data_IF_222364950264
#
_entry.id   IF_222364950264
#
_cell.length_a   1.000
_cell.length_b   1.000
_cell.length_c   1.000
_cell.angle_alpha   90.00
_cell.angle_beta   90.00
_cell.angle_gamma   90.00
#
_symmetry.space_group_name_H-M   'P 1'
#
loop_
_entity.id
_entity.type
_entity.pdbx_description
1 polymer ?
#
# COMPACT_ATOMS: atom_id res chain seq x y z
N UNK A 1 -10.40 -5.40 0.77
CA UNK A 1 -10.47 -5.87 1.86
C UNK A 1 -8.80 -6.91 1.99
N UNK A 2 -8.22 -6.98 2.98
CA UNK A 2 -6.88 -7.59 2.92
C UNK A 2 -7.41 -9.30 2.93
N UNK A 3 -7.12 -9.97 2.46
CA UNK A 3 -7.57 -11.33 2.51
C UNK A 3 -7.11 -12.31 3.80
N UNK A 4 -6.17 -11.68 4.27
CA UNK A 4 -6.10 -12.25 5.68
C UNK A 4 -5.05 -11.78 6.18
N UNK A 5 -4.88 -11.77 7.92
CA UNK A 5 -4.26 -10.64 8.25
C UNK A 5 -3.13 -9.94 8.49
N UNK A 6 -2.30 -10.77 7.70
CA UNK A 6 -0.44 -10.31 7.04
C UNK A 6 -0.76 -10.21 5.72
N UNK A 7 -2.12 -9.72 5.11
CA UNK A 7 -1.74 -9.07 3.50
C UNK A 7 -2.33 -7.56 3.39
N UNK A 8 -1.78 -6.79 4.30
CA UNK A 8 -2.71 -5.56 4.15
C UNK A 8 -1.25 -4.60 3.41
N UNK A 9 -0.41 -4.70 3.65
CA UNK A 9 1.30 -5.07 2.28
C UNK A 9 0.07 -4.90 0.63
N UNK A 10 0.26 -6.23 0.54
CA UNK A 10 -0.47 -6.67 -0.75
C UNK A 10 -1.76 -6.14 -1.14
N UNK A 11 -2.48 -5.90 -0.28
CA UNK A 11 -4.15 -5.47 -0.55
C UNK A 11 -4.18 -4.10 -0.95
N UNK A 12 -2.70 -2.87 -0.58
CA UNK A 12 -2.72 -2.04 -0.61
C UNK A 12 -2.20 -1.65 -1.91
N UNK A 13 -1.27 -2.73 -2.47
CA UNK A 13 -0.30 -2.39 -3.56
C UNK A 13 -1.66 -2.77 -5.06
N UNK A 14 -2.22 -3.87 -4.64
CA UNK A 14 -3.43 -3.72 -5.68
C UNK A 14 -3.88 -2.66 -6.20
N UNK A 15 -4.13 -1.83 -4.66
CA UNK A 15 -5.49 -0.90 -4.91
C UNK A 15 -4.68 0.43 -6.07
N UNK A 16 -3.49 0.78 -5.43
CA UNK A 16 -2.58 1.71 -6.09
C UNK A 16 -2.06 1.35 -7.63
N UNK A 17 -2.00 0.23 -7.70
CA UNK A 17 -1.18 -0.34 -9.71
C UNK A 17 -2.31 -0.17 -10.13
N UNK A 18 -4.03 -0.71 -9.71
CA UNK A 18 -5.11 -0.72 -10.37
C UNK A 18 -5.46 0.59 -10.66
N UNK A 19 -5.42 1.24 -9.67
CA UNK A 19 -5.81 2.88 -9.83
C UNK A 19 -4.73 3.84 -10.82
N UNK A 20 -3.52 3.25 -10.92
CA UNK A 20 -2.57 3.62 -11.67
C UNK A 20 -2.52 3.32 -13.42
N UNK A 21 -3.22 2.28 -13.73
CA UNK A 21 -3.62 1.70 -14.32
C UNK A 21 -2.52 1.08 -15.17
N UNK A 22 -1.37 0.53 -14.93
CA UNK A 22 -0.52 -0.01 -15.26
C UNK A 22 -1.17 -1.53 -15.62
N UNK A 23 -0.13 -2.47 -16.92
CA UNK A 23 -0.71 -3.68 -17.57
C UNK A 23 -0.52 -4.59 -15.96
N UNK A 24 -1.71 -5.24 -16.14
CA UNK A 24 -2.39 -6.26 -15.08
C UNK A 24 -2.35 -7.83 -15.88
N UNK A 25 -2.17 -8.45 -15.12
CA UNK A 25 -2.44 -10.17 -15.60
C UNK A 25 -4.24 -10.21 -15.97
N UNK A 26 -4.55 -11.32 -16.83
CA UNK A 26 -5.62 -11.42 -17.20
C UNK A 26 -5.69 -12.37 -15.88
N UNK A 27 -7.23 -12.19 -15.43
CA UNK A 27 -8.19 -12.76 -14.23
C UNK A 27 -9.46 -13.87 -15.31
N UNK A 28 -9.14 -14.93 -15.45
CA UNK A 28 -10.61 -15.80 -16.47
C UNK A 28 -11.86 -15.73 -15.41
N UNK A 29 -11.87 -15.09 -14.32
CA UNK A 29 -13.28 -14.56 -13.75
C UNK A 29 -13.74 -13.59 -14.14
N UNK A 30 -12.87 -12.21 -14.70
CA UNK A 30 -13.20 -11.06 -15.88
C UNK A 30 -12.87 -10.70 -16.89
N UNK A 31 -12.92 -12.32 -17.42
CA UNK A 31 -12.53 -12.04 -19.08
C UNK A 31 -13.59 -10.80 -19.97
N UNK A 32 -13.09 -10.35 -20.67
CA UNK A 32 -11.65 -9.71 -21.05
C UNK A 32 -10.83 -8.81 -20.14
N UNK A 33 -11.42 -8.40 -19.21
CA UNK A 33 -10.36 -7.67 -18.53
C UNK A 33 -9.59 -8.05 -17.84
N UNK A 34 -8.55 -7.16 -17.56
CA UNK A 34 -7.13 -7.18 -16.57
C UNK A 34 -7.05 -6.54 -15.75
N UNK A 35 -6.87 -6.75 -14.53
CA UNK A 35 -6.94 -6.29 -13.08
C UNK A 35 -5.47 -7.14 -11.93
N UNK A 36 -5.26 -5.90 -11.44
CA UNK A 36 -4.23 -6.87 -10.23
C UNK A 36 -5.18 -7.73 -9.05
N UNK A 37 -5.18 -8.65 -8.45
CA UNK A 37 -6.00 -9.05 -7.12
C UNK A 37 -4.61 -9.43 -6.71
N UNK A 38 -4.54 -9.88 -5.21
CA UNK A 38 -4.19 -10.43 -4.05
C UNK A 38 -3.71 -11.70 -4.34
N UNK A 39 -3.96 -12.25 -5.48
CA UNK A 39 -4.07 -13.73 -5.90
C UNK A 39 -2.94 -13.54 -6.64
N UNK A 40 -3.24 -13.00 -7.69
CA UNK A 40 -1.70 -12.61 -9.14
C UNK A 40 -1.17 -11.74 -8.79
N UNK A 41 -0.42 -10.78 -7.62
CA UNK A 41 -0.04 -9.77 -8.18
C UNK A 41 1.58 -10.36 -7.31
N UNK A 42 1.31 -11.59 -6.29
CA UNK A 42 3.09 -12.19 -6.01
C UNK A 42 2.85 -13.56 -7.28
N UNK A 43 4.19 -13.22 -7.55
CA UNK A 43 4.38 -14.19 -8.62
C UNK A 43 6.02 -14.53 -8.59
N UNK A 44 7.04 -15.33 -9.18
CA UNK A 44 8.08 -15.90 -9.21
C UNK A 44 9.24 -14.76 -9.34
N UNK A 45 9.20 -13.71 -9.62
CA UNK A 45 9.74 -12.30 -9.35
C UNK A 45 9.61 -11.75 -7.87
N UNK A 46 8.50 -11.65 -7.29
CA UNK A 46 8.08 -11.35 -6.05
C UNK A 46 8.57 -12.05 -5.84
N UNK A 47 9.02 -13.24 -5.18
CA UNK A 47 9.74 -14.54 -4.41
C UNK A 47 11.29 -13.98 -4.25
N UNK A 48 12.16 -13.52 -4.89
CA UNK A 48 12.71 -12.90 -4.83
C UNK A 48 13.08 -11.78 -4.09
N UNK A 49 11.88 -10.75 -3.91
CA UNK A 49 12.22 -9.65 -3.15
C UNK A 49 11.88 -10.01 -1.41
N UNK A 50 10.03 -10.79 -1.71
CA UNK A 50 9.91 -11.09 -0.49
C UNK A 50 9.24 -12.46 -0.48
N UNK A 51 9.19 -13.81 0.46
CA UNK A 51 8.40 -15.24 -0.48
C UNK A 51 7.16 -14.65 0.36
N UNK A 52 5.84 -15.32 -0.77
CA UNK A 52 4.49 -15.48 -0.12
C UNK A 52 4.57 -16.13 1.16
N UNK A 53 5.20 -17.27 1.58
CA UNK A 53 4.66 -17.44 2.65
C UNK A 53 5.97 -16.98 4.15
N UNK A 54 6.49 -16.25 3.32
CA UNK A 54 6.65 -15.08 4.32
C UNK A 54 5.98 -14.34 4.88
N UNK A 55 5.53 -13.47 3.41
CA UNK A 55 4.49 -12.92 3.90
C UNK A 55 3.22 -13.16 4.93
N UNK A 56 2.90 -14.56 4.34
CA UNK A 56 1.60 -14.88 5.74
C UNK A 56 2.02 -15.19 6.56
N UNK A 57 3.54 -15.24 7.12
CA UNK A 57 3.42 -15.19 8.71
C UNK A 57 3.43 -13.94 9.46
N UNK A 58 4.42 -13.05 8.89
CA UNK A 58 4.52 -11.74 9.25
C UNK A 58 4.78 -10.25 8.56
N UNK A 59 3.53 -10.44 7.56
CA UNK A 59 3.80 -9.26 6.61
C UNK A 59 5.01 -8.51 5.91
N UNK A 60 4.79 -7.78 5.79
CA UNK A 60 5.82 -7.18 4.93
C UNK A 60 6.74 -5.74 5.75
N UNK A 61 8.15 -5.25 5.31
CA UNK A 61 8.35 -4.46 6.34
C UNK A 61 8.21 -3.09 4.61
N UNK A 62 8.36 -1.83 5.09
CA UNK A 62 8.21 -0.59 3.82
C UNK A 62 9.48 -0.85 2.95
N UNK A 63 10.70 -1.63 2.91
CA UNK A 63 11.61 -1.54 2.29
C UNK A 63 11.22 -2.93 1.06
N UNK A 64 10.48 -4.09 1.52
CA UNK A 64 9.96 -5.07 0.76
C UNK A 64 8.76 -4.41 0.18
N UNK A 65 7.90 -3.68 1.18
CA UNK A 65 6.73 -2.99 0.22
C UNK A 65 7.18 -2.25 -1.51
N UNK A 66 8.47 -1.49 -1.06
CA UNK A 66 8.81 -0.78 -2.04
C UNK A 66 9.19 -1.68 -3.02
N UNK A 67 10.49 -2.91 -2.75
CA UNK A 67 10.98 -3.52 -3.82
C UNK A 67 9.94 -4.60 -4.38
N UNK A 68 8.53 -4.70 -3.95
CA UNK A 68 7.48 -5.47 -4.49
C UNK A 68 6.58 -4.00 -5.94
N UNK A 69 6.47 -3.25 -5.16
CA UNK A 69 6.15 -2.14 -6.10
C UNK A 69 6.61 -1.95 -7.68
N UNK A 70 8.29 -1.92 -7.05
CA UNK A 70 9.54 -1.56 -8.26
C UNK A 70 9.47 -2.19 -9.14
N UNK A 71 9.07 -3.98 -9.05
CA UNK A 71 8.58 -5.01 -9.95
C UNK A 71 7.30 -4.40 -10.72
N UNK A 72 6.56 -3.39 -10.89
CA UNK A 72 5.68 -3.37 -12.31
C UNK A 72 6.40 -1.97 -12.90
N UNK A 73 5.91 -1.22 -13.74
CA UNK A 73 6.38 -0.04 -14.78
C UNK A 73 6.24 0.88 -14.05
N UNK A 74 6.38 0.90 -13.07
CA UNK A 74 5.97 2.71 -11.43
C UNK A 74 6.97 3.01 -11.26
N UNK A 75 7.30 4.21 -10.74
CA UNK A 75 8.18 4.92 -9.83
C UNK A 75 8.11 4.43 -8.51
N UNK A 76 8.89 4.30 -7.76
CA UNK A 76 8.74 4.10 -6.34
C UNK A 76 10.02 4.99 -5.78
N UNK A 77 9.24 5.51 -4.80
CA UNK A 77 10.19 6.18 -3.68
C UNK A 77 10.11 6.14 -2.43
N UNK A 78 10.96 5.25 -1.61
CA UNK A 78 10.75 5.01 -0.34
C UNK A 78 11.47 5.79 0.67
N UNK A 79 10.32 6.00 1.94
CA UNK A 79 10.81 7.15 2.72
C UNK A 79 10.74 6.55 4.26
N UNK A 80 11.51 6.48 4.66
CA UNK A 80 11.92 6.33 6.26
C UNK A 80 11.84 7.42 7.03
N UNK A 81 10.83 7.42 7.96
CA UNK A 81 10.43 8.17 8.58
C UNK A 81 11.57 8.72 9.71
N UNK A 82 12.84 7.96 9.75
CA UNK A 82 13.83 8.09 10.51
C UNK A 82 15.12 9.31 9.59
N UNK A 83 14.93 9.46 8.86
CA UNK A 83 15.51 10.29 7.35
C UNK A 83 14.64 11.72 6.98
N UNK A 84 13.58 11.63 7.69
CA UNK A 84 12.27 13.27 7.19
C UNK A 84 11.86 13.24 8.56
N UNK A 85 10.87 14.56 8.18
CA UNK A 85 10.30 15.55 9.61
C UNK A 85 8.85 14.96 9.02
N UNK A 86 8.11 15.24 10.15
CA UNK A 86 6.47 15.64 10.11
C UNK A 86 6.34 16.78 9.35
N UNK A 87 6.80 17.56 8.97
CA UNK A 87 7.09 18.80 8.33
C UNK A 87 6.84 18.42 6.62
N UNK A 88 8.26 17.45 6.54
CA UNK A 88 8.80 17.53 5.06
C UNK A 88 7.50 16.55 4.81
N UNK A 89 7.41 15.55 5.55
CA UNK A 89 6.60 14.57 5.22
C UNK A 89 4.52 14.77 5.17
N UNK A 90 4.56 15.75 5.35
CA UNK A 90 3.17 16.28 5.60
C UNK A 90 3.15 17.49 3.89
N UNK A 91 4.24 18.33 3.87
CA UNK A 91 4.78 18.30 2.41
C UNK A 91 4.41 17.94 1.23
N UNK A 92 5.09 16.67 1.18
CA UNK A 92 5.59 15.96 -0.12
C UNK A 92 3.99 15.15 -0.29
N UNK A 93 3.83 14.31 0.86
CA UNK A 93 2.22 13.62 0.83
C UNK A 93 1.57 14.61 0.26
N UNK A 94 1.12 15.65 0.60
CA UNK A 94 -0.29 16.88 0.16
C UNK A 94 0.36 16.63 -1.84
N UNK A 95 1.30 16.98 -1.85
CA UNK A 95 2.25 17.38 -2.84
C UNK A 95 1.88 15.93 -4.42
N UNK A 96 1.75 14.41 -3.58
CA UNK A 96 1.87 13.38 -4.28
C UNK A 96 -0.20 13.06 -4.45
N UNK A 97 -0.47 14.24 -3.70
CA UNK A 97 -1.81 13.62 -3.58
C UNK A 97 -2.78 14.48 -4.46
N UNK A 98 -2.42 15.84 -4.16
CA UNK A 98 -2.43 16.55 -5.21
C UNK A 98 -2.60 16.18 -6.82
N UNK A 99 -1.25 15.65 -7.29
CA UNK A 99 -0.84 15.22 -8.38
C UNK A 99 -2.04 14.11 -8.84
N UNK A 100 -2.15 14.08 -10.02
CA UNK A 100 -3.09 13.12 -10.92
C UNK A 100 -2.23 11.81 -10.99
N UNK A 101 -2.50 10.35 -10.75
CA UNK A 101 -1.77 9.47 -10.95
C UNK A 101 -0.85 9.27 -10.08
N UNK A 102 -0.51 9.96 -8.99
CA UNK A 102 0.29 9.82 -7.89
C UNK A 102 -0.79 9.41 -6.87
N UNK A 103 0.35 8.00 -6.05
CA UNK A 103 -0.27 7.77 -4.99
C UNK A 103 0.35 7.74 -3.36
N UNK A 104 -0.07 7.64 -2.35
CA UNK A 104 0.88 7.32 -1.02
C UNK A 104 0.28 6.36 -0.18
N UNK A 105 1.55 5.15 -0.14
CA UNK A 105 0.73 3.90 1.04
C UNK A 105 1.89 3.92 2.00
N UNK A 106 1.24 4.08 3.66
CA UNK A 106 2.07 4.52 4.48
C UNK A 106 2.12 3.14 5.13
N UNK A 107 3.26 3.12 6.30
CA UNK A 107 3.51 2.26 6.90
C UNK A 107 3.83 2.49 8.04
N UNK A 108 2.91 2.23 9.26
CA UNK A 108 2.24 2.38 10.36
C UNK A 108 2.12 1.97 12.21
N UNK A 109 2.74 1.61 13.08
CA UNK A 109 2.57 1.20 13.95
C UNK A 109 0.74 1.79 14.43
N UNK A 110 -0.03 1.25 14.42
CA UNK A 110 -1.34 0.91 15.18
C UNK A 110 -1.55 1.47 16.03
N UNK A 111 -0.96 1.59 17.42
CA UNK A 111 -1.26 1.70 18.74
C UNK A 111 -0.44 3.39 19.31
N UNK A 112 0.22 3.27 17.95
CA UNK A 112 0.83 4.91 17.97
C UNK A 112 -0.75 6.02 17.65
N UNK A 113 -1.77 5.46 17.07
CA UNK A 113 -2.65 5.96 16.22
C UNK A 113 -4.22 5.61 17.58
N UNK A 114 -3.75 5.21 18.20
CA UNK A 114 -4.65 4.36 18.96
C UNK A 114 -5.63 3.24 18.84
N UNK A 115 -5.19 2.84 17.74
CA UNK A 115 -5.53 1.67 17.56
C UNK A 115 -4.76 0.22 18.30
N UNK A 116 -5.76 -0.96 17.87
CA UNK A 116 -5.55 -1.83 18.80
C UNK A 116 -3.78 -2.06 18.79
N UNK A 117 -3.10 -2.84 17.85
CA UNK A 117 -1.68 -3.35 18.00
C UNK A 117 -1.59 -3.55 16.40
N UNK A 118 -0.20 -3.71 16.49
CA UNK A 118 0.61 -4.11 15.37
C UNK A 118 1.19 -2.90 14.33
N UNK A 119 2.14 -3.26 13.49
CA UNK A 119 2.53 -2.91 11.99
C UNK A 119 1.01 -2.82 10.90
N UNK A 120 0.60 -1.80 10.42
CA UNK A 120 -0.09 -1.91 8.82
C UNK A 120 0.19 -1.22 7.89
N UNK A 121 -0.23 -1.81 7.34
CA UNK A 121 0.05 -0.68 5.84
C UNK A 121 -1.51 -0.80 5.00
N UNK A 122 -1.24 0.88 4.71
CA UNK A 122 -2.72 1.33 3.84
C UNK A 122 -2.35 2.10 2.99
N UNK A 123 -3.49 2.53 2.04
CA UNK A 123 -3.26 3.94 1.19
C UNK A 123 -3.66 5.13 1.78
N UNK A 124 -3.36 6.03 1.60
CA UNK A 124 -3.43 7.44 1.75
C UNK A 124 -4.76 7.75 0.59
N UNK A 125 -5.94 8.60 0.82
CA UNK A 125 -6.77 8.89 -0.18
C UNK A 125 -6.83 10.49 -0.03
N UNK A 126 -6.90 11.00 1.23
CA UNK A 126 -7.19 12.70 1.10
C UNK A 126 -6.17 13.04 2.52
N UNK A 127 -6.00 14.50 2.00
CA UNK A 127 -5.67 15.60 2.79
C UNK A 127 -6.54 16.71 3.40
N UNK A 128 -6.79 16.75 4.61
CA UNK A 128 -7.58 18.12 5.07
C UNK A 128 -6.45 19.15 5.91
N UNK A 129 -6.75 20.30 5.08
CA UNK A 129 -5.89 21.43 5.42
C UNK A 129 -6.59 21.96 7.04
N UNK A 130 -8.10 21.84 6.90
CA UNK A 130 -8.28 22.45 8.50
C UNK A 130 -7.86 21.68 9.77
N UNK A 131 -8.31 20.49 9.47
CA UNK A 131 -8.05 19.40 10.66
C UNK A 131 -6.79 19.00 10.82
N UNK A 132 -5.79 19.26 10.07
CA UNK A 132 -4.44 18.62 9.80
C UNK A 132 -4.76 17.09 9.43
N UNK A 133 -5.08 16.60 8.73
CA UNK A 133 -5.30 15.04 8.90
C UNK A 133 -5.43 14.33 7.31
N UNK A 134 -4.71 13.11 7.56
CA UNK A 134 -4.96 12.09 6.06
C UNK A 134 -5.99 11.38 6.34
N UNK A 135 -6.36 11.04 5.50
CA UNK A 135 -7.16 9.40 5.64
C UNK A 135 -6.87 8.28 4.75
N UNK A 136 -6.53 7.75 5.71
CA UNK A 136 -6.49 6.41 5.38
C UNK A 136 -7.29 5.40 4.83
N UNK A 137 -7.07 4.74 3.90
CA UNK A 137 -7.69 3.23 3.47
C UNK A 137 -7.82 2.11 3.72
N UNK A 138 -8.30 1.90 5.09
CA UNK A 138 -7.96 0.88 6.14
C UNK A 138 -8.00 -0.44 5.13
N UNK A 139 -7.48 -1.01 4.65
CA UNK A 139 -7.42 -2.71 3.89
C UNK A 139 -7.79 -3.28 4.60
N UNK A 140 -7.91 -3.36 6.17
CA UNK A 140 -8.67 -4.33 7.40
C UNK A 140 -9.86 -3.88 7.66
N UNK A 141 -10.93 -3.49 6.27
CA UNK A 141 -12.28 -3.19 6.30
C UNK A 141 -12.85 -4.04 7.38
N UNK A 142 -12.89 -5.14 7.55
CA UNK A 142 -13.55 -5.95 8.57
C UNK A 142 -13.45 -5.36 10.51
N UNK A 143 -12.33 -4.80 10.43
CA UNK A 143 -12.37 -4.35 11.62
C UNK A 143 -11.95 -2.57 11.90
N UNK A 144 -11.58 -1.88 11.32
CA UNK A 144 -11.60 -0.58 11.20
C UNK A 144 -12.66 0.14 10.02
N UNK A 145 -13.07 1.12 10.06
CA UNK A 145 -13.21 2.50 8.65
C UNK A 145 -12.61 3.48 8.54
N UNK A 146 -12.32 3.90 7.46
CA UNK A 146 -11.17 4.70 6.73
C UNK A 146 -11.32 6.11 8.15
#
# INVERSE_FOLDING_TARGET
TQKNQAFCGVASSVMVLNAIGVPAPPVPEYDPYSTFTQDNLLDARSEQVIPAETIKKQGMTLDELGGLLALQPVQVEVRHAADSSMDTFRKEVRGYLATKRHFVIVNYLRKAMGQEKGGHISPLAAYDAETDRFLILDVARYKYPP
#
